data_IF_922036758716
#
_entry.id   IF_922036758716
#
_cell.length_a   1.000
_cell.length_b   1.000
_cell.length_c   1.000
_cell.angle_alpha   90.00
_cell.angle_beta   90.00
_cell.angle_gamma   90.00
#
_symmetry.space_group_name_H-M   'P 1'
#
loop_
_entity.id
_entity.type
_entity.pdbx_description
1 polymer ?
2 water ?
#
# COMPACT_ATOMS: atom_id res chain seq x y z
N UNK A 24 36.27 -7.68 -0.94
CA UNK A 24 35.43 -8.74 -1.51
C UNK A 24 34.05 -8.73 -0.88
N UNK A 25 33.59 -7.53 -0.54
CA UNK A 25 32.38 -7.40 0.25
C UNK A 25 31.09 -7.97 -0.37
N UNK A 26 30.16 -8.25 0.53
CA UNK A 26 28.87 -8.84 0.19
C UNK A 26 27.96 -8.45 1.34
N UNK A 27 26.67 -8.76 1.21
CA UNK A 27 25.80 -8.78 2.37
C UNK A 27 25.17 -10.17 2.38
N UNK A 28 24.69 -10.62 3.54
CA UNK A 28 24.09 -11.95 3.64
C UNK A 28 23.01 -11.95 4.70
N UNK A 29 22.13 -12.94 4.63
CA UNK A 29 21.08 -13.04 5.64
C UNK A 29 20.31 -14.33 5.59
N UNK A 30 19.38 -14.48 6.53
CA UNK A 30 18.47 -15.61 6.55
C UNK A 30 17.06 -15.05 6.58
N UNK A 31 16.31 -15.25 5.49
CA UNK A 31 14.93 -14.79 5.45
C UNK A 31 13.97 -15.88 5.90
N UNK A 32 13.08 -15.56 6.84
CA UNK A 32 12.09 -16.53 7.30
C UNK A 32 10.78 -16.29 6.59
N UNK A 33 10.20 -17.36 6.04
CA UNK A 33 8.84 -17.31 5.46
C UNK A 33 8.08 -18.55 5.91
N UNK A 34 7.08 -18.36 6.75
CA UNK A 34 6.39 -19.49 7.32
C UNK A 34 7.38 -20.27 8.17
N UNK A 35 7.48 -21.56 7.91
CA UNK A 35 8.41 -22.42 8.64
C UNK A 35 9.73 -22.66 7.89
N UNK A 36 9.94 -21.96 6.78
CA UNK A 36 11.15 -22.14 5.97
C UNK A 36 12.16 -21.01 6.14
N UNK A 37 13.43 -21.31 5.91
CA UNK A 37 14.50 -20.32 6.00
C UNK A 37 15.26 -20.27 4.67
N UNK A 38 15.36 -19.09 4.08
CA UNK A 38 16.12 -18.87 2.85
C UNK A 38 17.42 -18.15 3.14
N UNK A 39 18.53 -18.87 3.03
CA UNK A 39 19.84 -18.24 3.18
C UNK A 39 20.13 -17.53 1.86
N UNK A 40 20.69 -16.32 1.95
CA UNK A 40 20.99 -15.51 0.76
C UNK A 40 22.32 -14.81 0.89
N UNK A 41 22.93 -14.52 -0.27
CA UNK A 41 24.22 -13.87 -0.36
C UNK A 41 24.18 -12.90 -1.54
N UNK A 42 24.45 -11.63 -1.30
CA UNK A 42 24.38 -10.62 -2.35
C UNK A 42 25.74 -9.98 -2.50
N UNK A 43 26.36 -10.19 -3.65
CA UNK A 43 27.74 -9.77 -3.84
C UNK A 43 27.84 -8.37 -4.43
N UNK A 44 28.81 -7.60 -3.97
CA UNK A 44 29.11 -6.32 -4.61
C UNK A 44 30.41 -6.37 -5.43
N UNK A 45 30.90 -7.58 -5.68
CA UNK A 45 32.09 -7.77 -6.50
C UNK A 45 31.80 -8.68 -7.71
N UNK A 46 32.86 -9.16 -8.36
CA UNK A 46 32.74 -9.97 -9.56
C UNK A 46 32.45 -11.44 -9.27
N UNK A 47 31.25 -11.70 -8.73
CA UNK A 47 30.88 -13.03 -8.27
C UNK A 47 29.93 -13.70 -9.26
N UNK A 48 30.23 -14.95 -9.66
CA UNK A 48 29.36 -15.72 -10.56
C UNK A 48 28.87 -17.02 -9.96
N UNK A 49 29.53 -17.48 -8.90
CA UNK A 49 29.09 -18.66 -8.18
C UNK A 49 29.31 -18.51 -6.66
N UNK A 50 28.42 -19.13 -5.88
CA UNK A 50 28.52 -19.14 -4.41
C UNK A 50 28.03 -20.48 -3.91
N UNK A 51 28.82 -21.15 -3.06
CA UNK A 51 28.36 -22.35 -2.35
C UNK A 51 28.03 -21.96 -0.91
N UNK A 52 27.02 -22.53 -0.28
CA UNK A 52 26.78 -22.37 1.15
C UNK A 52 27.04 -23.65 1.85
N UNK A 53 27.64 -23.55 3.00
CA UNK A 53 27.98 -24.70 3.83
C UNK A 53 27.27 -24.53 5.15
N UNK A 54 26.36 -25.44 5.49
CA UNK A 54 25.54 -25.24 6.69
C UNK A 54 25.23 -26.50 7.47
N UNK A 55 24.99 -26.32 8.76
CA UNK A 55 24.52 -27.40 9.61
C UNK A 55 23.25 -26.97 10.33
N UNK A 56 22.23 -27.83 10.28
CA UNK A 56 20.99 -27.61 11.00
C UNK A 56 21.03 -28.44 12.30
N UNK A 57 20.94 -27.77 13.44
CA UNK A 57 21.06 -28.44 14.74
C UNK A 57 22.20 -29.47 14.78
N UNK A 58 23.34 -29.06 14.23
CA UNK A 58 24.57 -29.86 14.22
C UNK A 58 24.51 -31.16 13.44
N UNK A 59 23.66 -31.20 12.42
CA UNK A 59 23.53 -32.39 11.59
C UNK A 59 24.59 -32.53 10.51
N UNK A 60 24.38 -33.49 9.62
CA UNK A 60 25.24 -33.71 8.46
C UNK A 60 25.46 -32.37 7.74
N UNK A 61 26.72 -32.04 7.45
CA UNK A 61 27.00 -30.78 6.77
C UNK A 61 26.43 -30.80 5.36
N UNK A 62 25.74 -29.73 5.00
CA UNK A 62 25.20 -29.61 3.66
C UNK A 62 26.10 -28.66 2.88
N UNK A 63 26.43 -29.04 1.66
CA UNK A 63 27.25 -28.21 0.79
C UNK A 63 26.52 -28.03 -0.55
N UNK A 64 26.03 -26.82 -0.79
CA UNK A 64 25.10 -26.54 -1.89
C UNK A 64 25.56 -25.37 -2.73
N UNK A 65 25.67 -25.57 -4.03
CA UNK A 65 25.87 -24.45 -4.95
C UNK A 65 24.55 -23.68 -5.04
N UNK A 66 24.56 -22.42 -4.62
CA UNK A 66 23.32 -21.63 -4.55
C UNK A 66 22.85 -21.18 -5.92
N UNK A 67 21.53 -21.06 -6.06
CA UNK A 67 20.91 -20.52 -7.28
C UNK A 67 20.86 -18.99 -7.27
N UNK A 68 20.97 -18.38 -8.43
CA UNK A 68 20.88 -16.92 -8.52
C UNK A 68 19.44 -16.46 -8.80
N UNK A 69 18.92 -15.61 -7.92
CA UNK A 69 17.59 -15.03 -8.10
C UNK A 69 17.76 -13.65 -8.72
N UNK A 70 17.46 -13.55 -10.00
CA UNK A 70 17.72 -12.32 -10.76
C UNK A 70 16.92 -11.14 -10.24
N UNK A 71 15.68 -11.39 -9.83
CA UNK A 71 14.80 -10.34 -9.35
C UNK A 71 15.18 -9.82 -7.98
N UNK A 72 15.97 -10.58 -7.21
CA UNK A 72 16.47 -10.07 -5.95
C UNK A 72 17.94 -9.71 -6.07
N UNK A 73 18.50 -10.00 -7.24
CA UNK A 73 19.93 -9.84 -7.56
C UNK A 73 20.87 -10.47 -6.52
N UNK A 74 20.52 -11.67 -6.06
CA UNK A 74 21.28 -12.33 -5.00
C UNK A 74 21.17 -13.85 -5.12
N UNK A 75 22.14 -14.56 -4.54
CA UNK A 75 22.10 -16.01 -4.55
C UNK A 75 21.25 -16.46 -3.36
N UNK A 76 20.50 -17.55 -3.52
CA UNK A 76 19.55 -18.02 -2.51
C UNK A 76 19.55 -19.52 -2.38
N UNK A 77 19.40 -20.03 -1.16
CA UNK A 77 19.09 -21.43 -0.95
C UNK A 77 18.06 -21.56 0.15
N UNK A 78 17.00 -22.31 -0.11
CA UNK A 78 15.91 -22.46 0.85
C UNK A 78 16.02 -23.77 1.62
N UNK A 79 16.03 -23.65 2.94
CA UNK A 79 16.02 -24.81 3.83
C UNK A 79 14.61 -24.98 4.38
N UNK A 80 13.94 -26.05 3.98
CA UNK A 80 12.55 -26.29 4.35
C UNK A 80 12.39 -26.64 5.82
N UNK A 81 11.33 -26.12 6.44
CA UNK A 81 10.95 -26.46 7.82
C UNK A 81 12.02 -26.23 8.88
N UNK A 82 12.90 -25.24 8.68
CA UNK A 82 14.02 -25.04 9.61
C UNK A 82 13.88 -23.77 10.42
N UNK A 83 12.69 -23.17 10.42
CA UNK A 83 12.46 -21.91 11.12
C UNK A 83 12.70 -22.01 12.63
N UNK A 84 12.47 -23.19 13.20
CA UNK A 84 12.66 -23.41 14.64
C UNK A 84 14.02 -24.00 14.98
N UNK A 85 14.85 -24.23 13.95
CA UNK A 85 16.15 -24.83 14.19
C UNK A 85 17.19 -23.75 14.37
N UNK A 86 18.36 -24.17 14.84
CA UNK A 86 19.54 -23.32 14.85
C UNK A 86 20.33 -23.71 13.60
N UNK A 87 20.80 -22.71 12.85
CA UNK A 87 21.57 -22.97 11.65
C UNK A 87 22.92 -22.23 11.68
N UNK A 88 24.01 -22.99 11.54
CA UNK A 88 25.34 -22.42 11.42
C UNK A 88 25.77 -22.59 9.94
N UNK A 89 26.23 -21.50 9.33
CA UNK A 89 26.56 -21.51 7.90
C UNK A 89 27.68 -20.53 7.51
N UNK A 90 28.40 -20.86 6.45
CA UNK A 90 29.33 -19.90 5.84
C UNK A 90 29.29 -20.08 4.33
N UNK A 91 29.87 -19.14 3.59
CA UNK A 91 29.80 -19.20 2.12
C UNK A 91 31.19 -19.30 1.51
N UNK A 92 31.27 -19.87 0.32
CA UNK A 92 32.46 -19.77 -0.53
C UNK A 92 32.00 -19.13 -1.83
N UNK A 93 32.69 -18.08 -2.28
CA UNK A 93 32.30 -17.34 -3.49
C UNK A 93 33.53 -16.90 -4.23
N UNK A 94 33.35 -16.55 -5.50
CA UNK A 94 34.48 -16.05 -6.27
C UNK A 94 34.45 -14.54 -6.41
N UNK A 95 35.64 -13.96 -6.53
CA UNK A 95 35.77 -12.58 -6.97
C UNK A 95 36.79 -12.63 -8.10
N UNK A 96 36.31 -12.58 -9.33
CA UNK A 96 37.12 -13.00 -10.46
C UNK A 96 37.35 -14.50 -10.34
N UNK A 97 38.54 -14.95 -10.72
CA UNK A 97 38.88 -16.36 -10.60
C UNK A 97 39.04 -16.89 -9.15
N UNK A 98 39.78 -16.16 -8.27
CA UNK A 98 40.00 -16.76 -6.95
C UNK A 98 38.71 -16.88 -6.12
N UNK A 99 38.65 -17.90 -5.26
CA UNK A 99 37.52 -18.07 -4.34
C UNK A 99 37.91 -17.69 -2.91
N UNK A 100 36.92 -17.31 -2.11
CA UNK A 100 37.14 -16.83 -0.75
C UNK A 100 36.07 -17.42 0.15
N UNK A 101 36.44 -17.79 1.38
CA UNK A 101 35.50 -18.24 2.40
C UNK A 101 35.08 -17.08 3.29
N UNK A 102 33.80 -17.03 3.68
CA UNK A 102 33.37 -16.03 4.65
C UNK A 102 33.60 -16.57 6.06
N UNK A 103 33.35 -15.73 7.05
CA UNK A 103 33.28 -16.21 8.43
C UNK A 103 31.97 -16.96 8.61
N UNK A 104 31.78 -17.54 9.79
CA UNK A 104 30.60 -18.37 10.07
C UNK A 104 29.51 -17.50 10.67
N UNK A 105 28.27 -17.68 10.19
CA UNK A 105 27.12 -16.94 10.67
C UNK A 105 26.17 -17.90 11.38
N UNK A 106 25.17 -17.36 12.05
CA UNK A 106 24.26 -18.19 12.83
C UNK A 106 22.82 -17.66 12.71
N UNK A 107 21.85 -18.57 12.59
CA UNK A 107 20.44 -18.17 12.60
C UNK A 107 19.82 -18.71 13.89
N UNK A 108 19.13 -17.90 14.67
CA UNK A 108 18.70 -16.56 14.32
C UNK A 108 19.74 -15.49 14.37
N UNK A 118 15.42 -3.74 8.27
CA UNK A 118 14.20 -4.07 9.00
C UNK A 118 13.19 -4.59 8.05
N UNK A 119 11.96 -4.30 8.38
CA UNK A 119 10.83 -4.49 7.49
C UNK A 119 10.18 -3.12 7.34
N UNK A 120 10.90 -2.09 7.79
CA UNK A 120 10.52 -0.71 7.59
C UNK A 120 10.66 -0.29 6.12
N UNK A 121 9.76 0.59 5.68
CA UNK A 121 9.77 1.04 4.30
C UNK A 121 11.02 1.87 4.00
N UNK A 122 11.64 2.40 5.05
CA UNK A 122 12.83 3.24 4.88
C UNK A 122 14.09 2.38 4.73
N UNK A 123 13.99 1.11 5.08
CA UNK A 123 15.17 0.25 5.14
C UNK A 123 15.64 -0.18 3.75
N UNK A 124 14.79 -0.01 2.75
CA UNK A 124 15.17 -0.36 1.38
C UNK A 124 16.04 0.74 0.80
N UNK A 125 17.30 0.40 0.42
CA UNK A 125 18.25 1.40 -0.05
C UNK A 125 17.87 1.87 -1.45
N UNK A 126 17.94 3.17 -1.72
CA UNK A 126 17.54 3.67 -3.04
C UNK A 126 18.43 3.13 -4.13
N UNK A 127 19.69 2.85 -3.77
CA UNK A 127 20.66 2.30 -4.72
C UNK A 127 20.24 0.92 -5.20
N UNK A 128 19.40 0.24 -4.42
CA UNK A 128 18.97 -1.12 -4.75
C UNK A 128 17.73 -1.16 -5.66
N UNK A 129 17.19 0.01 -5.97
CA UNK A 129 16.00 0.11 -6.81
C UNK A 129 16.37 0.01 -8.29
N UNK A 130 15.78 -0.96 -9.01
CA UNK A 130 16.05 -1.12 -10.44
C UNK A 130 15.61 0.08 -11.26
N UNK A 131 16.38 0.40 -12.30
CA UNK A 131 16.01 1.48 -13.21
C UNK A 131 14.77 1.07 -13.98
N UNK A 132 13.74 1.93 -13.98
CA UNK A 132 12.49 1.57 -14.65
C UNK A 132 12.63 1.64 -16.17
N UNK A 133 11.78 0.96 -16.88
CA UNK A 133 11.73 1.17 -18.28
C UNK A 133 10.81 2.28 -18.50
N UNK A 134 11.46 3.39 -18.71
CA UNK A 134 10.94 4.58 -19.31
C UNK A 134 9.56 4.43 -19.88
N UNK A 135 8.74 5.41 -19.62
CA UNK A 135 9.02 6.40 -18.63
C UNK A 135 8.22 6.03 -17.39
N UNK A 136 8.43 4.82 -16.95
CA UNK A 136 7.64 4.28 -15.85
C UNK A 136 8.28 4.41 -14.48
N UNK A 137 7.85 3.55 -13.55
CA UNK A 137 8.34 3.55 -12.19
C UNK A 137 8.48 2.10 -11.76
N UNK A 138 9.59 1.78 -11.10
CA UNK A 138 9.72 0.46 -10.50
C UNK A 138 8.84 0.40 -9.26
N UNK A 139 7.90 -0.54 -9.24
CA UNK A 139 6.95 -0.70 -8.13
C UNK A 139 7.29 -1.92 -7.28
N UNK A 140 7.31 -1.74 -5.96
CA UNK A 140 7.45 -2.85 -5.04
C UNK A 140 6.32 -2.82 -4.01
N UNK A 141 5.55 -3.91 -3.90
CA UNK A 141 4.63 -4.04 -2.77
C UNK A 141 5.32 -4.85 -1.67
N UNK A 142 5.26 -4.36 -0.45
CA UNK A 142 6.10 -4.86 0.62
C UNK A 142 5.26 -5.29 1.83
N UNK A 143 5.64 -6.40 2.46
CA UNK A 143 4.88 -6.96 3.58
C UNK A 143 5.41 -6.43 4.92
N UNK A 144 4.65 -5.54 5.55
CA UNK A 144 5.06 -5.00 6.83
C UNK A 144 4.11 -5.41 7.94
N UNK A 145 3.49 -6.58 7.81
CA UNK A 145 2.46 -6.96 8.77
C UNK A 145 2.99 -7.67 10.01
N UNK A 146 4.31 -7.85 10.07
CA UNK A 146 4.93 -8.38 11.27
C UNK A 146 4.44 -9.73 11.76
N UNK A 147 4.02 -10.58 10.84
CA UNK A 147 3.59 -11.91 11.25
C UNK A 147 2.11 -12.16 11.05
N UNK A 148 1.34 -11.09 10.87
CA UNK A 148 -0.08 -11.24 10.65
C UNK A 148 -0.40 -12.08 9.39
N UNK A 149 0.26 -11.77 8.28
CA UNK A 149 0.07 -12.51 7.03
C UNK A 149 1.42 -12.79 6.39
N UNK A 150 1.55 -13.92 5.68
CA UNK A 150 2.78 -14.21 4.93
C UNK A 150 2.74 -13.52 3.56
N UNK A 151 3.87 -13.51 2.85
CA UNK A 151 3.93 -12.90 1.53
C UNK A 151 2.97 -13.55 0.55
N UNK A 152 2.63 -14.82 0.76
CA UNK A 152 1.73 -15.49 -0.16
C UNK A 152 0.24 -15.32 0.20
N UNK A 153 -0.03 -14.49 1.22
CA UNK A 153 -1.39 -14.21 1.68
C UNK A 153 -1.78 -12.74 1.53
N UNK A 154 -0.95 -11.96 0.86
CA UNK A 154 -1.27 -10.57 0.61
C UNK A 154 -1.34 -10.39 -0.91
N UNK A 155 -2.40 -9.76 -1.37
CA UNK A 155 -2.66 -9.68 -2.81
C UNK A 155 -2.60 -8.24 -3.26
N UNK A 156 -2.19 -8.02 -4.51
CA UNK A 156 -2.25 -6.69 -5.07
C UNK A 156 -2.60 -6.74 -6.54
N UNK A 157 -3.14 -5.64 -7.06
CA UNK A 157 -3.52 -5.56 -8.45
C UNK A 157 -3.52 -4.12 -8.88
N UNK A 158 -3.20 -3.88 -10.14
CA UNK A 158 -3.20 -2.52 -10.65
C UNK A 158 -4.15 -2.45 -11.83
N UNK A 159 -5.11 -1.54 -11.76
CA UNK A 159 -6.07 -1.32 -12.84
C UNK A 159 -6.11 0.16 -13.19
N UNK A 160 -6.11 0.47 -14.48
CA UNK A 160 -6.16 1.85 -14.94
C UNK A 160 -6.28 1.93 -16.46
N UNK A 161 -6.17 3.13 -17.01
CA UNK A 161 -6.28 3.27 -18.46
C UNK A 161 -4.90 3.36 -19.12
N UNK A 162 -4.66 2.50 -20.09
CA UNK A 162 -3.42 2.54 -20.87
C UNK A 162 -3.51 3.61 -21.95
N UNK A 163 -2.67 4.67 -21.87
CA UNK A 163 -2.71 5.70 -22.91
C UNK A 163 -2.25 5.19 -24.31
N UNK A 164 -1.63 4.02 -24.35
CA UNK A 164 -1.10 3.44 -25.60
C UNK A 164 -2.22 2.96 -26.54
N UNK A 165 -3.36 2.56 -25.95
CA UNK A 165 -4.53 2.13 -26.73
C UNK A 165 -5.86 2.64 -26.15
N UNK A 166 -5.78 3.49 -25.11
CA UNK A 166 -6.96 4.04 -24.46
C UNK A 166 -7.85 3.04 -23.71
N UNK A 167 -7.35 1.80 -23.57
CA UNK A 167 -8.14 0.71 -22.99
C UNK A 167 -7.96 0.59 -21.49
N UNK A 168 -9.07 0.40 -20.78
CA UNK A 168 -8.98 0.00 -19.37
C UNK A 168 -8.23 -1.33 -19.29
N UNK A 169 -7.22 -1.38 -18.43
CA UNK A 169 -6.31 -2.53 -18.39
C UNK A 169 -5.90 -2.89 -16.96
N UNK A 170 -5.34 -4.08 -16.79
CA UNK A 170 -4.68 -4.44 -15.54
C UNK A 170 -3.22 -4.78 -15.81
N UNK A 171 -2.39 -4.71 -14.76
CA UNK A 171 -0.95 -4.90 -14.89
C UNK A 171 -0.51 -6.34 -14.64
N UNK A 172 0.29 -6.90 -15.53
CA UNK A 172 0.85 -8.24 -15.31
C UNK A 172 2.27 -8.20 -14.73
N UNK A 173 2.78 -9.35 -14.29
CA UNK A 173 4.09 -9.39 -13.62
C UNK A 173 5.26 -8.95 -14.51
N UNK A 174 5.05 -8.90 -15.82
CA UNK A 174 6.09 -8.47 -16.76
C UNK A 174 5.98 -6.97 -17.04
N UNK A 175 5.10 -6.32 -16.29
CA UNK A 175 4.93 -4.89 -16.46
C UNK A 175 4.07 -4.50 -17.65
N UNK A 176 3.28 -5.44 -18.17
CA UNK A 176 2.42 -5.13 -19.30
C UNK A 176 0.99 -4.82 -18.88
N UNK A 177 0.39 -3.82 -19.53
CA UNK A 177 -1.02 -3.50 -19.34
C UNK A 177 -1.90 -4.32 -20.30
N UNK A 178 -2.64 -5.27 -19.74
CA UNK A 178 -3.51 -6.14 -20.54
C UNK A 178 -4.95 -5.66 -20.44
N UNK A 179 -5.63 -5.51 -21.58
CA UNK A 179 -7.00 -4.98 -21.54
C UNK A 179 -7.97 -5.83 -20.69
N UNK A 180 -8.81 -5.19 -19.88
CA UNK A 180 -9.87 -5.91 -19.18
C UNK A 180 -11.12 -5.94 -20.06
N UNK A 181 -12.04 -6.84 -19.77
CA UNK A 181 -13.28 -6.95 -20.54
C UNK A 181 -14.33 -7.69 -19.71
N UNK A 182 -15.57 -7.70 -20.18
CA UNK A 182 -16.61 -8.46 -19.50
C UNK A 182 -16.25 -9.94 -19.50
N UNK A 183 -15.66 -10.38 -20.60
CA UNK A 183 -15.26 -11.77 -20.78
C UNK A 183 -14.20 -12.23 -19.80
N UNK A 184 -13.40 -11.29 -19.30
CA UNK A 184 -12.29 -11.61 -18.40
C UNK A 184 -12.79 -12.20 -17.10
N UNK A 185 -14.05 -11.95 -16.77
CA UNK A 185 -14.65 -12.48 -15.56
C UNK A 185 -14.80 -13.99 -15.61
N UNK A 186 -14.97 -14.52 -16.82
CA UNK A 186 -15.16 -15.97 -16.96
C UNK A 186 -14.00 -16.66 -17.66
N UNK A 187 -12.89 -15.93 -17.82
CA UNK A 187 -11.72 -16.49 -18.49
C UNK A 187 -11.04 -17.52 -17.59
N UNK A 188 -10.29 -18.45 -18.19
CA UNK A 188 -9.53 -19.44 -17.39
C UNK A 188 -8.72 -18.77 -16.28
N UNK A 189 -8.87 -19.24 -15.04
CA UNK A 189 -8.15 -18.70 -13.90
C UNK A 189 -8.95 -17.73 -13.05
N UNK A 190 -10.15 -17.39 -13.51
CA UNK A 190 -10.98 -16.40 -12.86
C UNK A 190 -11.31 -16.81 -11.43
N UNK A 191 -11.67 -15.82 -10.60
CA UNK A 191 -12.09 -16.09 -9.24
C UNK A 191 -13.57 -16.41 -9.24
N UNK A 192 -14.03 -17.08 -8.19
CA UNK A 192 -15.46 -17.18 -7.95
C UNK A 192 -15.78 -17.11 -6.46
N UNK A 193 -16.85 -16.41 -6.12
CA UNK A 193 -17.39 -16.38 -4.76
C UNK A 193 -18.91 -16.44 -4.82
N UNK A 194 -19.49 -17.38 -4.08
CA UNK A 194 -20.95 -17.53 -4.03
C UNK A 194 -21.58 -17.78 -5.39
N UNK A 195 -20.89 -18.55 -6.24
CA UNK A 195 -21.40 -18.89 -7.56
C UNK A 195 -21.37 -17.75 -8.57
N UNK A 196 -20.55 -16.74 -8.30
CA UNK A 196 -20.37 -15.63 -9.22
C UNK A 196 -18.91 -15.51 -9.58
N UNK A 197 -18.63 -15.32 -10.86
CA UNK A 197 -17.25 -15.21 -11.36
C UNK A 197 -16.73 -13.77 -11.35
N UNK A 198 -15.46 -13.61 -11.02
CA UNK A 198 -14.84 -12.29 -11.02
C UNK A 198 -13.46 -12.34 -11.66
N UNK A 199 -13.10 -11.29 -12.38
CA UNK A 199 -11.79 -11.23 -13.02
C UNK A 199 -10.66 -11.46 -12.02
N UNK A 200 -9.65 -12.23 -12.41
CA UNK A 200 -8.48 -12.44 -11.56
C UNK A 200 -7.30 -11.59 -12.02
N UNK A 201 -7.18 -10.40 -11.47
CA UNK A 201 -6.14 -9.46 -11.89
C UNK A 201 -5.06 -9.29 -10.85
N UNK A 202 -5.06 -10.18 -9.85
CA UNK A 202 -4.25 -9.99 -8.64
C UNK A 202 -3.00 -10.84 -8.63
N UNK A 203 -2.03 -10.41 -7.83
CA UNK A 203 -0.75 -11.12 -7.67
C UNK A 203 -0.52 -11.22 -6.17
N UNK A 204 0.27 -12.19 -5.71
CA UNK A 204 0.65 -12.22 -4.29
C UNK A 204 1.95 -11.48 -4.16
N UNK A 205 2.19 -10.87 -3.00
CA UNK A 205 3.48 -10.22 -2.77
C UNK A 205 4.65 -11.19 -3.07
N UNK A 206 4.45 -12.48 -2.79
CA UNK A 206 5.53 -13.44 -3.03
C UNK A 206 5.81 -13.68 -4.53
N UNK A 207 4.91 -13.21 -5.40
CA UNK A 207 5.08 -13.44 -6.85
C UNK A 207 6.14 -12.55 -7.47
N UNK A 208 6.53 -11.47 -6.80
CA UNK A 208 7.48 -10.53 -7.42
C UNK A 208 8.22 -9.64 -6.43
N UNK A 209 9.38 -9.16 -6.85
CA UNK A 209 10.15 -8.19 -6.08
C UNK A 209 9.81 -6.79 -6.59
N UNK A 210 10.28 -6.46 -7.78
CA UNK A 210 9.90 -5.21 -8.41
C UNK A 210 9.15 -5.50 -9.71
N UNK A 211 8.19 -4.64 -10.03
CA UNK A 211 7.45 -4.73 -11.29
C UNK A 211 7.50 -3.36 -11.92
N UNK A 212 7.70 -3.29 -13.23
CA UNK A 212 7.67 -1.98 -13.89
C UNK A 212 6.23 -1.51 -14.02
N UNK A 213 5.93 -0.32 -13.49
CA UNK A 213 4.64 0.33 -13.70
C UNK A 213 4.81 1.33 -14.85
N UNK A 214 4.20 1.06 -16.00
CA UNK A 214 4.33 1.91 -17.19
C UNK A 214 3.44 3.16 -17.07
N UNK A 215 3.42 4.01 -18.09
CA UNK A 215 2.53 5.16 -18.07
C UNK A 215 1.08 4.68 -17.94
N UNK A 216 0.28 5.35 -17.12
CA UNK A 216 -1.07 4.89 -16.80
C UNK A 216 -1.95 6.04 -16.30
N UNK A 217 -3.22 6.06 -16.73
CA UNK A 217 -4.15 7.12 -16.34
C UNK A 217 -5.21 6.51 -15.45
N UNK A 218 -5.76 7.31 -14.52
CA UNK A 218 -6.77 6.86 -13.56
C UNK A 218 -6.37 5.55 -12.89
N UNK A 219 -5.13 5.46 -12.43
CA UNK A 219 -4.60 4.22 -11.90
C UNK A 219 -4.99 3.98 -10.46
N UNK A 220 -5.25 2.73 -10.12
CA UNK A 220 -5.42 2.32 -8.72
C UNK A 220 -4.62 1.07 -8.46
N UNK A 221 -3.93 1.05 -7.33
CA UNK A 221 -3.29 -0.17 -6.86
C UNK A 221 -4.15 -0.68 -5.71
N UNK A 222 -4.81 -1.82 -5.90
CA UNK A 222 -5.62 -2.42 -4.85
C UNK A 222 -4.79 -3.40 -4.04
N UNK A 223 -4.98 -3.38 -2.73
CA UNK A 223 -4.21 -4.22 -1.82
C UNK A 223 -5.23 -4.91 -0.93
N UNK A 224 -5.09 -6.21 -0.71
CA UNK A 224 -5.99 -6.91 0.19
C UNK A 224 -5.23 -8.01 0.95
N UNK A 225 -5.66 -8.32 2.18
CA UNK A 225 -4.98 -9.36 2.94
C UNK A 225 -5.86 -10.58 3.12
N UNK A 226 -5.28 -11.76 2.98
CA UNK A 226 -5.98 -13.02 3.20
C UNK A 226 -6.67 -13.54 1.96
N UNK A 227 -7.13 -12.61 1.13
CA UNK A 227 -7.95 -12.94 -0.05
C UNK A 227 -7.73 -11.86 -1.10
N UNK A 228 -7.90 -12.21 -2.38
CA UNK A 228 -7.96 -11.09 -3.34
C UNK A 228 -9.33 -10.43 -3.28
N UNK A 229 -9.54 -9.36 -4.05
CA UNK A 229 -10.85 -8.70 -4.11
C UNK A 229 -11.72 -9.38 -5.15
N UNK A 230 -13.03 -9.18 -5.05
CA UNK A 230 -13.94 -9.72 -6.05
C UNK A 230 -14.65 -8.57 -6.75
N UNK A 231 -14.14 -8.20 -7.91
CA UNK A 231 -14.64 -7.05 -8.66
C UNK A 231 -14.98 -7.44 -10.09
N UNK A 232 -16.10 -6.94 -10.60
CA UNK A 232 -16.51 -7.19 -11.98
C UNK A 232 -15.78 -6.21 -12.88
N UNK A 233 -15.17 -6.74 -13.95
CA UNK A 233 -14.61 -5.88 -14.98
C UNK A 233 -15.59 -5.83 -16.15
N UNK A 234 -15.59 -4.72 -16.87
CA UNK A 234 -16.45 -4.58 -18.04
C UNK A 234 -15.57 -4.28 -19.22
N UNK A 235 -16.14 -4.05 -20.39
CA UNK A 235 -15.33 -3.76 -21.57
C UNK A 235 -14.77 -2.34 -21.48
N UNK A 236 -15.38 -1.52 -20.64
CA UNK A 236 -14.97 -0.11 -20.51
C UNK A 236 -14.82 0.38 -19.06
N UNK A 237 -14.40 -0.50 -18.15
CA UNK A 237 -14.21 -0.10 -16.76
C UNK A 237 -14.44 -1.25 -15.79
N UNK A 238 -14.63 -0.90 -14.52
CA UNK A 238 -14.83 -1.90 -13.49
C UNK A 238 -15.70 -1.36 -12.35
N UNK A 239 -16.28 -2.26 -11.56
CA UNK A 239 -17.04 -1.86 -10.38
C UNK A 239 -16.32 -2.30 -9.12
N UNK A 240 -15.82 -1.34 -8.34
CA UNK A 240 -15.13 -1.63 -7.08
C UNK A 240 -16.10 -2.00 -5.96
N UNK A 241 -15.57 -2.20 -4.73
CA UNK A 241 -16.40 -2.55 -3.57
C UNK A 241 -17.50 -1.51 -3.31
N UNK A 242 -18.73 -1.97 -3.09
CA UNK A 242 -19.83 -1.06 -2.73
C UNK A 242 -20.12 -1.23 -1.25
N UNK A 243 -19.62 -0.29 -0.45
CA UNK A 243 -19.70 -0.41 1.00
C UNK A 243 -21.10 -0.12 1.58
N UNK A 244 -22.05 0.30 0.75
CA UNK A 244 -23.44 0.48 1.21
C UNK A 244 -24.32 -0.74 0.94
N UNK A 245 -23.76 -1.74 0.30
CA UNK A 245 -24.50 -2.96 0.02
C UNK A 245 -24.22 -4.05 1.04
N UNK A 246 -25.24 -4.45 1.81
CA UNK A 246 -25.07 -5.50 2.82
C UNK A 246 -24.56 -6.81 2.21
N UNK A 247 -24.78 -6.99 0.92
CA UNK A 247 -24.44 -8.24 0.26
C UNK A 247 -23.18 -8.18 -0.64
N UNK A 248 -22.42 -7.09 -0.53
CA UNK A 248 -21.23 -6.93 -1.36
C UNK A 248 -20.23 -8.01 -1.01
N UNK A 249 -19.64 -8.66 -2.03
CA UNK A 249 -18.71 -9.77 -1.77
C UNK A 249 -17.44 -9.34 -1.07
N UNK A 250 -17.16 -8.03 -1.02
CA UNK A 250 -15.93 -7.55 -0.40
C UNK A 250 -16.15 -7.01 1.00
N UNK A 251 -17.40 -7.01 1.47
CA UNK A 251 -17.74 -6.45 2.77
C UNK A 251 -16.88 -7.08 3.86
N UNK A 252 -16.61 -8.38 3.76
CA UNK A 252 -15.80 -9.06 4.78
C UNK A 252 -14.35 -9.36 4.35
N UNK A 253 -13.85 -8.56 3.40
CA UNK A 253 -12.45 -8.62 3.01
C UNK A 253 -11.74 -7.33 3.41
N UNK A 254 -10.53 -7.44 3.96
CA UNK A 254 -9.77 -6.26 4.37
C UNK A 254 -8.94 -5.77 3.20
N UNK A 255 -9.22 -4.54 2.75
CA UNK A 255 -8.55 -4.00 1.55
C UNK A 255 -8.29 -2.52 1.70
N UNK A 256 -7.44 -1.99 0.84
CA UNK A 256 -7.18 -0.56 0.78
C UNK A 256 -6.62 -0.30 -0.61
N UNK A 257 -6.16 0.92 -0.88
CA UNK A 257 -5.62 1.22 -2.20
C UNK A 257 -4.83 2.51 -2.30
N UNK A 258 -3.97 2.61 -3.31
CA UNK A 258 -3.38 3.90 -3.62
C UNK A 258 -3.83 4.34 -5.02
N UNK A 259 -3.92 5.64 -5.21
CA UNK A 259 -4.35 6.17 -6.50
C UNK A 259 -3.12 6.80 -7.13
N UNK A 260 -2.93 6.57 -8.44
CA UNK A 260 -1.80 7.19 -9.12
C UNK A 260 -2.00 7.43 -10.60
N UNK A 261 -1.18 8.33 -11.12
CA UNK A 261 -1.07 8.53 -12.55
C UNK A 261 0.41 8.54 -12.87
N UNK A 262 0.80 7.87 -13.93
CA UNK A 262 2.17 7.99 -14.43
C UNK A 262 2.04 8.51 -15.86
N UNK A 263 2.64 9.67 -16.12
CA UNK A 263 2.48 10.34 -17.41
C UNK A 263 3.79 11.02 -17.81
N UNK A 264 3.74 11.96 -18.74
CA UNK A 264 4.97 12.61 -19.20
C UNK A 264 5.58 13.57 -18.16
N UNK A 265 4.77 14.04 -17.21
CA UNK A 265 5.29 14.86 -16.11
C UNK A 265 5.68 14.02 -14.89
N UNK A 266 5.69 12.70 -15.03
CA UNK A 266 6.23 11.83 -14.01
C UNK A 266 5.19 11.05 -13.22
N UNK A 267 5.48 10.83 -11.94
CA UNK A 267 4.57 10.12 -11.04
C UNK A 267 3.75 11.10 -10.19
N UNK A 268 2.47 10.80 -10.02
CA UNK A 268 1.59 11.54 -9.11
C UNK A 268 0.72 10.52 -8.39
N UNK A 269 0.78 10.49 -7.06
CA UNK A 269 0.06 9.45 -6.34
C UNK A 269 -0.22 9.79 -4.89
N UNK A 270 -1.13 9.04 -4.30
CA UNK A 270 -1.55 9.33 -2.94
C UNK A 270 -2.15 8.10 -2.27
N UNK A 271 -2.12 8.07 -0.94
CA UNK A 271 -2.90 7.10 -0.20
C UNK A 271 -4.23 7.81 0.06
N UNK A 272 -5.24 7.10 0.55
CA UNK A 272 -6.53 7.74 0.72
C UNK A 272 -7.35 7.12 1.82
N UNK A 273 -7.94 7.96 2.67
CA UNK A 273 -8.91 7.52 3.66
C UNK A 273 -10.22 8.25 3.38
N UNK A 274 -10.36 8.71 2.14
CA UNK A 274 -11.57 9.43 1.75
C UNK A 274 -12.82 8.54 1.86
N UNK A 275 -12.68 7.28 1.50
CA UNK A 275 -13.82 6.34 1.53
C UNK A 275 -13.83 5.42 2.76
N UNK A 276 -12.66 4.94 3.13
CA UNK A 276 -12.54 3.99 4.24
C UNK A 276 -11.08 3.81 4.63
N UNK A 277 -10.86 3.17 5.77
CA UNK A 277 -9.53 2.77 6.20
C UNK A 277 -9.49 1.27 6.33
N UNK A 278 -8.54 0.62 5.65
CA UNK A 278 -8.45 -0.83 5.70
C UNK A 278 -7.33 -1.36 6.59
N UNK A 279 -6.12 -0.83 6.38
CA UNK A 279 -4.95 -1.16 7.19
C UNK A 279 -3.92 -0.04 7.02
N UNK A 280 -2.92 0.04 7.91
CA UNK A 280 -1.96 1.13 7.69
C UNK A 280 -1.17 0.91 6.40
N UNK A 281 -0.87 1.99 5.69
CA UNK A 281 -0.10 1.91 4.45
C UNK A 281 0.98 2.97 4.51
N UNK A 282 2.18 2.65 4.00
CA UNK A 282 3.19 3.67 3.74
C UNK A 282 3.50 3.67 2.24
N UNK A 283 3.85 4.83 1.71
CA UNK A 283 3.94 5.07 0.28
C UNK A 283 5.21 5.88 0.09
N UNK A 284 6.26 5.27 -0.46
CA UNK A 284 7.57 5.94 -0.58
C UNK A 284 7.98 6.10 -2.05
N UNK A 285 8.36 7.31 -2.42
CA UNK A 285 8.70 7.64 -3.82
C UNK A 285 10.13 8.17 -3.92
N UNK A 286 10.92 7.57 -4.81
CA UNK A 286 12.33 7.94 -4.96
C UNK A 286 12.58 8.33 -6.42
N UNK A 287 13.33 9.42 -6.67
CA UNK A 287 13.59 9.84 -8.05
C UNK A 287 14.93 9.36 -8.64
N UNK A 288 15.13 9.58 -9.94
CA UNK A 288 16.32 9.09 -10.64
C UNK A 288 17.57 9.92 -10.31
N UNK A 289 17.41 11.22 -10.12
CA UNK A 289 18.53 12.12 -9.84
C UNK A 289 19.10 11.90 -8.44
N UNK A 290 18.37 11.20 -7.59
CA UNK A 290 18.82 10.89 -6.24
C UNK A 290 18.65 12.03 -5.25
N UNK A 291 17.77 12.99 -5.56
CA UNK A 291 17.57 14.14 -4.69
C UNK A 291 16.15 14.27 -4.13
N UNK A 292 15.31 13.29 -4.45
CA UNK A 292 13.95 13.23 -3.92
C UNK A 292 13.74 11.85 -3.32
N UNK A 293 13.25 11.83 -2.09
CA UNK A 293 12.94 10.58 -1.38
C UNK A 293 11.96 10.93 -0.28
N UNK A 294 10.68 10.68 -0.52
CA UNK A 294 9.62 11.06 0.42
C UNK A 294 8.66 9.90 0.69
N UNK A 295 8.12 9.87 1.89
CA UNK A 295 7.19 8.81 2.32
C UNK A 295 5.96 9.45 2.97
N UNK A 296 4.77 8.95 2.66
CA UNK A 296 3.56 9.41 3.34
C UNK A 296 2.80 8.17 3.83
N UNK A 297 1.84 8.36 4.71
CA UNK A 297 1.04 7.24 5.18
C UNK A 297 0.99 7.20 6.70
N UNK A 298 0.38 6.15 7.25
CA UNK A 298 0.34 6.00 8.70
C UNK A 298 1.75 5.83 9.25
N UNK A 299 1.99 6.36 10.45
CA UNK A 299 3.28 6.15 11.12
C UNK A 299 3.52 4.67 11.28
N UNK A 300 4.74 4.21 11.03
CA UNK A 300 5.03 2.77 11.12
C UNK A 300 4.89 2.22 12.54
N UNK A 301 4.90 3.11 13.53
CA UNK A 301 4.78 2.71 14.92
C UNK A 301 3.33 2.49 15.36
N UNK A 302 2.38 2.87 14.51
CA UNK A 302 0.95 2.63 14.81
C UNK A 302 0.61 1.22 14.36
N UNK A 303 -0.09 0.46 15.20
CA UNK A 303 -0.58 -0.86 14.81
C UNK A 303 -2.04 -0.73 14.41
N UNK A 304 -2.53 -1.67 13.61
CA UNK A 304 -3.92 -1.65 13.19
C UNK A 304 -4.88 -1.76 14.39
N UNK A 305 -4.60 -2.67 15.32
CA UNK A 305 -5.48 -2.82 16.47
C UNK A 305 -5.45 -1.56 17.32
N UNK A 306 -4.26 -0.96 17.45
CA UNK A 306 -4.12 0.32 18.11
C UNK A 306 -4.96 1.42 17.46
N UNK A 307 -4.98 1.47 16.14
CA UNK A 307 -5.74 2.51 15.45
C UNK A 307 -7.24 2.37 15.66
N UNK A 308 -7.75 1.15 15.55
CA UNK A 308 -9.18 0.93 15.80
C UNK A 308 -9.53 1.34 17.23
N UNK A 309 -8.65 1.00 18.18
CA UNK A 309 -8.86 1.33 19.59
C UNK A 309 -8.79 2.83 19.83
N UNK A 310 -7.77 3.47 19.28
CA UNK A 310 -7.64 4.92 19.45
C UNK A 310 -8.75 5.68 18.74
N UNK A 311 -9.16 5.21 17.57
CA UNK A 311 -10.22 5.89 16.84
C UNK A 311 -11.47 6.07 17.70
N UNK A 312 -11.98 4.97 18.26
CA UNK A 312 -13.23 5.01 19.01
C UNK A 312 -13.07 5.83 20.31
N UNK A 313 -11.84 5.91 20.81
CA UNK A 313 -11.55 6.75 21.97
C UNK A 313 -11.43 8.24 21.68
N UNK A 314 -10.78 8.60 20.58
CA UNK A 314 -10.44 9.99 20.32
C UNK A 314 -11.59 10.81 19.72
N UNK A 315 -12.44 10.18 18.93
CA UNK A 315 -13.46 10.92 18.19
C UNK A 315 -14.68 11.13 19.07
N UNK A 316 -15.40 12.25 18.85
CA UNK A 316 -16.66 12.56 19.55
C UNK A 316 -17.71 11.49 19.25
N UNK A 317 -18.73 11.39 20.11
CA UNK A 317 -19.73 10.32 19.97
C UNK A 317 -20.28 10.13 18.56
N UNK A 318 -20.55 11.22 17.85
CA UNK A 318 -21.17 11.10 16.53
C UNK A 318 -20.35 10.29 15.50
N UNK A 319 -19.03 10.20 15.71
CA UNK A 319 -18.12 9.56 14.75
C UNK A 319 -17.69 8.16 15.16
N UNK A 320 -18.11 7.71 16.34
CA UNK A 320 -17.61 6.44 16.90
C UNK A 320 -18.07 5.21 16.14
N UNK A 321 -19.32 5.19 15.70
CA UNK A 321 -19.86 4.01 15.03
C UNK A 321 -19.19 3.76 13.68
N UNK A 322 -18.55 4.78 13.12
CA UNK A 322 -17.74 4.61 11.90
C UNK A 322 -16.67 3.55 12.13
N UNK A 323 -16.25 3.41 13.39
CA UNK A 323 -15.24 2.43 13.74
C UNK A 323 -15.77 1.09 14.19
N UNK A 324 -17.10 0.91 14.20
CA UNK A 324 -17.65 -0.38 14.64
C UNK A 324 -18.57 -1.06 13.65
N UNK A 325 -19.30 -0.27 12.87
CA UNK A 325 -20.30 -0.78 11.92
C UNK A 325 -19.76 -1.86 10.99
N UNK A 326 -18.56 -1.66 10.48
CA UNK A 326 -17.95 -2.70 9.63
C UNK A 326 -16.61 -3.21 10.15
N UNK A 327 -16.44 -3.09 11.46
CA UNK A 327 -15.29 -3.70 12.14
C UNK A 327 -15.48 -5.21 12.10
N UNK A 328 -14.37 -5.97 12.07
CA UNK A 328 -12.98 -5.51 12.07
C UNK A 328 -12.43 -5.24 10.66
N UNK A 329 -13.27 -5.09 9.65
CA UNK A 329 -12.72 -5.01 8.29
C UNK A 329 -12.24 -3.61 7.87
N UNK A 330 -12.84 -2.57 8.45
CA UNK A 330 -12.48 -1.19 8.09
C UNK A 330 -13.07 -0.21 9.09
N UNK A 331 -12.55 1.02 9.07
CA UNK A 331 -13.24 2.18 9.61
C UNK A 331 -13.86 2.92 8.42
N UNK A 332 -15.12 3.34 8.55
CA UNK A 332 -15.84 3.97 7.44
C UNK A 332 -15.66 5.47 7.44
N UNK A 333 -15.71 6.09 6.25
CA UNK A 333 -15.78 7.55 6.18
C UNK A 333 -17.19 8.00 6.59
N UNK A 334 -17.33 9.27 6.98
CA UNK A 334 -18.61 9.69 7.56
C UNK A 334 -19.83 9.49 6.66
N UNK A 335 -19.68 9.66 5.34
CA UNK A 335 -20.83 9.55 4.43
C UNK A 335 -21.24 8.11 4.13
N UNK A 336 -20.44 7.16 4.59
CA UNK A 336 -20.81 5.75 4.48
C UNK A 336 -21.55 5.36 5.76
N UNK A 337 -21.57 6.26 6.72
CA UNK A 337 -22.19 6.02 8.02
C UNK A 337 -23.41 6.90 8.25
N UNK A 338 -23.71 7.21 9.52
CA UNK A 338 -24.93 7.95 9.87
C UNK A 338 -24.90 9.44 9.55
N UNK A 339 -23.89 9.93 8.83
CA UNK A 339 -23.91 11.32 8.39
C UNK A 339 -24.60 11.51 7.04
N UNK A 340 -24.94 10.39 6.41
CA UNK A 340 -25.59 10.42 5.11
C UNK A 340 -27.01 10.96 5.30
N UNK A 341 -27.66 11.34 4.19
CA UNK A 341 -29.02 11.88 4.27
C UNK A 341 -29.99 10.92 4.95
N UNK A 342 -30.71 11.42 5.95
CA UNK A 342 -31.66 10.60 6.67
C UNK A 342 -31.05 9.98 7.92
N UNK A 343 -29.71 9.93 7.95
CA UNK A 343 -29.01 9.36 9.08
C UNK A 343 -29.18 10.15 10.37
N UNK A 344 -28.77 9.56 11.49
CA UNK A 344 -28.97 10.18 12.79
C UNK A 344 -28.21 11.50 12.91
N UNK A 345 -27.15 11.67 12.13
CA UNK A 345 -26.38 12.93 12.18
C UNK A 345 -26.41 13.67 10.85
N UNK A 346 -27.51 13.55 10.13
CA UNK A 346 -27.61 14.15 8.80
C UNK A 346 -27.51 15.68 8.86
N UNK A 347 -27.72 16.25 10.05
CA UNK A 347 -27.64 17.70 10.23
C UNK A 347 -26.51 18.10 11.17
N UNK A 348 -25.41 17.36 11.13
CA UNK A 348 -24.28 17.59 12.02
C UNK A 348 -23.68 19.00 12.00
N UNK A 349 -23.60 19.59 10.81
CA UNK A 349 -23.02 20.94 10.69
C UNK A 349 -24.08 22.05 10.78
N UNK A 350 -25.32 21.69 11.10
CA UNK A 350 -26.47 22.62 11.05
C UNK A 350 -26.27 23.98 11.74
N UNK A 351 -25.75 23.98 12.96
CA UNK A 351 -25.62 25.24 13.67
C UNK A 351 -24.45 26.11 13.22
N UNK A 352 -23.56 25.53 12.43
CA UNK A 352 -22.30 26.18 12.06
C UNK A 352 -22.38 26.76 10.66
N UNK A 353 -22.93 25.99 9.73
CA UNK A 353 -23.06 26.46 8.36
C UNK A 353 -24.50 26.33 7.90
N UNK A 354 -24.86 27.10 6.87
CA UNK A 354 -26.17 26.95 6.22
C UNK A 354 -26.06 25.93 5.09
N UNK A 355 -24.82 25.53 4.78
CA UNK A 355 -24.55 24.54 3.75
C UNK A 355 -24.75 23.14 4.35
N UNK A 356 -25.41 22.25 3.61
CA UNK A 356 -25.76 20.93 4.17
C UNK A 356 -24.53 20.09 4.52
N UNK A 357 -24.70 19.27 5.55
CA UNK A 357 -23.68 18.34 5.99
C UNK A 357 -23.21 17.45 4.84
N UNK A 358 -24.12 17.05 3.98
CA UNK A 358 -23.75 16.19 2.86
C UNK A 358 -22.89 16.91 1.82
N UNK A 359 -23.22 18.17 1.55
CA UNK A 359 -22.39 19.01 0.68
C UNK A 359 -20.98 19.19 1.25
N UNK A 360 -20.91 19.45 2.55
CA UNK A 360 -19.62 19.64 3.22
C UNK A 360 -18.74 18.40 3.15
N UNK A 361 -19.30 17.24 3.54
CA UNK A 361 -18.50 16.01 3.59
C UNK A 361 -18.04 15.47 2.23
N UNK A 362 -18.74 15.82 1.16
CA UNK A 362 -18.42 15.30 -0.16
C UNK A 362 -17.83 16.34 -1.11
N UNK A 363 -17.79 17.61 -0.70
CA UNK A 363 -17.27 18.66 -1.55
C UNK A 363 -18.08 18.88 -2.82
N UNK A 364 -19.39 18.96 -2.67
CA UNK A 364 -20.28 19.19 -3.81
C UNK A 364 -21.29 20.28 -3.46
N UNK A 365 -22.08 20.69 -4.43
CA UNK A 365 -23.12 21.69 -4.21
C UNK A 365 -22.57 23.00 -3.70
N UNK A 366 -23.13 23.52 -2.62
CA UNK A 366 -22.66 24.78 -2.04
C UNK A 366 -21.24 24.68 -1.48
N UNK A 367 -20.70 23.47 -1.42
CA UNK A 367 -19.32 23.27 -0.97
C UNK A 367 -18.41 22.74 -2.08
N UNK A 368 -18.77 23.04 -3.33
CA UNK A 368 -18.01 22.57 -4.49
C UNK A 368 -16.67 23.27 -4.64
N UNK A 369 -16.54 24.47 -4.06
CA UNK A 369 -15.25 25.15 -4.06
C UNK A 369 -14.31 24.51 -3.03
N UNK A 370 -13.13 24.04 -3.48
CA UNK A 370 -12.26 23.26 -2.59
C UNK A 370 -11.91 24.00 -1.30
N UNK A 371 -11.60 25.29 -1.41
CA UNK A 371 -11.28 26.08 -0.21
C UNK A 371 -12.45 26.21 0.78
N UNK A 372 -13.67 26.36 0.26
CA UNK A 372 -14.87 26.43 1.10
C UNK A 372 -15.07 25.10 1.79
N UNK A 373 -15.08 24.03 1.00
CA UNK A 373 -15.16 22.67 1.52
C UNK A 373 -14.16 22.41 2.64
N UNK A 374 -12.89 22.69 2.38
CA UNK A 374 -11.85 22.37 3.37
C UNK A 374 -12.02 23.17 4.66
N UNK A 375 -12.30 24.46 4.51
CA UNK A 375 -12.46 25.33 5.68
C UNK A 375 -13.58 24.83 6.57
N UNK A 376 -14.68 24.40 5.95
CA UNK A 376 -15.83 23.92 6.69
C UNK A 376 -15.50 22.62 7.43
N UNK A 377 -14.80 21.71 6.74
CA UNK A 377 -14.41 20.45 7.38
C UNK A 377 -13.46 20.66 8.56
N UNK A 378 -12.62 21.68 8.47
CA UNK A 378 -11.60 21.96 9.48
C UNK A 378 -12.10 22.91 10.55
N UNK A 379 -13.34 23.39 10.40
CA UNK A 379 -13.95 24.37 11.31
C UNK A 379 -13.10 25.65 11.41
N UNK A 380 -12.79 26.23 10.26
CA UNK A 380 -12.11 27.52 10.22
C UNK A 380 -12.84 28.42 9.24
N UNK A 381 -14.01 27.98 8.77
CA UNK A 381 -14.74 28.70 7.74
C UNK A 381 -15.11 30.14 8.10
N UNK A 382 -15.52 30.36 9.34
CA UNK A 382 -15.95 31.68 9.79
C UNK A 382 -14.80 32.58 10.23
N UNK A 383 -13.56 32.08 10.11
CA UNK A 383 -12.38 32.90 10.39
C UNK A 383 -11.37 32.81 9.25
N UNK A 384 -11.56 33.63 8.21
CA UNK A 384 -10.75 33.65 6.99
C UNK A 384 -9.23 33.69 7.27
N UNK A 385 -8.83 34.31 8.38
CA UNK A 385 -7.42 34.42 8.72
C UNK A 385 -6.83 33.09 9.19
N UNK A 386 -7.67 32.09 9.40
CA UNK A 386 -7.22 30.78 9.85
C UNK A 386 -7.34 29.66 8.81
N UNK A 387 -7.75 29.99 7.58
CA UNK A 387 -7.98 28.96 6.57
C UNK A 387 -6.72 28.16 6.26
N UNK A 388 -5.56 28.81 6.35
CA UNK A 388 -4.29 28.17 6.06
C UNK A 388 -3.42 28.08 7.30
N UNK A 389 -4.05 28.15 8.46
CA UNK A 389 -3.33 28.05 9.71
C UNK A 389 -3.61 26.66 10.29
N UNK A 390 -2.67 25.76 10.11
CA UNK A 390 -2.89 24.35 10.43
C UNK A 390 -3.15 24.07 11.90
N UNK A 391 -2.47 24.84 12.73
CA UNK A 391 -2.62 24.70 14.16
C UNK A 391 -3.98 25.17 14.68
N UNK A 392 -4.82 25.61 13.79
CA UNK A 392 -6.18 25.99 14.14
C UNK A 392 -7.24 25.05 13.55
N UNK A 393 -6.80 24.02 12.82
CA UNK A 393 -7.75 23.05 12.23
C UNK A 393 -8.34 22.15 13.31
N UNK A 394 -9.64 21.82 13.17
CA UNK A 394 -10.32 20.83 14.01
C UNK A 394 -10.39 21.17 15.50
N UNK A 395 -10.42 22.46 15.82
CA UNK A 395 -10.33 22.89 17.21
C UNK A 395 -11.68 23.11 17.89
N UNK A 396 -12.79 22.80 17.21
CA UNK A 396 -14.13 22.98 17.77
C UNK A 396 -15.17 22.21 16.96
N UNK A 397 -16.28 21.75 17.54
CA UNK A 397 -17.28 21.02 16.71
C UNK A 397 -18.32 21.98 16.23
N UNK A 398 -18.99 21.68 15.13
CA UNK A 398 -18.76 20.50 14.32
C UNK A 398 -17.50 20.61 13.48
N UNK A 399 -16.91 19.48 13.19
CA UNK A 399 -15.79 19.35 12.29
C UNK A 399 -15.56 17.92 11.86
N UNK A 400 -14.78 17.70 10.83
CA UNK A 400 -14.60 16.34 10.36
C UNK A 400 -13.57 15.61 11.21
N UNK A 401 -14.01 15.02 12.33
CA UNK A 401 -13.08 14.40 13.28
C UNK A 401 -12.51 13.09 12.77
N UNK A 402 -13.24 12.45 11.86
CA UNK A 402 -12.69 11.31 11.15
C UNK A 402 -11.43 11.78 10.40
N UNK A 403 -11.55 12.89 9.67
CA UNK A 403 -10.41 13.43 8.92
C UNK A 403 -9.27 13.79 9.86
N UNK A 404 -9.61 14.43 10.98
CA UNK A 404 -8.61 14.83 11.96
C UNK A 404 -7.77 13.65 12.42
N UNK A 405 -8.44 12.52 12.65
CA UNK A 405 -7.78 11.35 13.19
C UNK A 405 -6.63 10.87 12.30
N UNK A 406 -6.84 10.88 10.99
CA UNK A 406 -5.81 10.40 10.09
C UNK A 406 -4.60 11.33 10.05
N UNK A 407 -4.83 12.63 10.10
CA UNK A 407 -3.70 13.55 10.21
C UNK A 407 -2.92 13.31 11.50
N UNK A 408 -3.62 13.11 12.60
CA UNK A 408 -2.94 12.92 13.87
C UNK A 408 -2.05 11.68 13.94
N UNK A 409 -2.31 10.70 13.08
CA UNK A 409 -1.54 9.47 13.15
C UNK A 409 -0.78 9.16 11.86
N UNK A 410 -0.56 10.19 11.05
CA UNK A 410 0.15 10.02 9.79
C UNK A 410 1.50 10.70 9.78
N UNK A 411 2.38 10.21 8.92
CA UNK A 411 3.71 10.79 8.74
C UNK A 411 3.60 12.28 8.36
N UNK A 412 4.27 13.14 9.12
CA UNK A 412 4.25 14.59 8.88
C UNK A 412 2.85 15.23 8.95
N UNK A 413 1.90 14.52 9.56
CA UNK A 413 0.54 15.05 9.68
C UNK A 413 -0.21 15.10 8.36
N UNK A 414 0.31 14.41 7.36
CA UNK A 414 -0.30 14.43 6.03
C UNK A 414 -1.27 13.25 5.84
N UNK A 415 -2.50 13.55 5.42
CA UNK A 415 -3.46 12.51 5.06
C UNK A 415 -4.55 13.03 4.09
N UNK A 416 -5.09 12.16 3.25
CA UNK A 416 -6.34 12.46 2.51
C UNK A 416 -7.53 11.96 3.34
N UNK A 417 -7.97 12.78 4.30
CA UNK A 417 -9.05 12.40 5.20
C UNK A 417 -10.42 12.73 4.67
N UNK A 418 -10.46 13.65 3.71
CA UNK A 418 -11.68 13.97 2.96
C UNK A 418 -11.25 14.48 1.58
N UNK A 419 -12.21 14.68 0.67
CA UNK A 419 -11.90 14.83 -0.75
C UNK A 419 -10.96 15.99 -1.08
N UNK A 420 -11.05 17.06 -0.32
CA UNK A 420 -10.28 18.27 -0.60
C UNK A 420 -9.26 18.59 0.48
N UNK A 421 -8.69 17.55 1.08
CA UNK A 421 -7.71 17.75 2.15
C UNK A 421 -6.39 18.27 1.59
N UNK A 422 -6.29 18.34 0.26
CA UNK A 422 -5.08 18.87 -0.37
C UNK A 422 -4.98 20.40 -0.34
N UNK A 423 -6.09 21.07 0.01
CA UNK A 423 -6.07 22.51 0.23
C UNK A 423 -5.06 22.82 1.33
N UNK A 424 -4.11 23.71 1.03
CA UNK A 424 -3.04 24.07 1.97
C UNK A 424 -2.08 22.89 2.21
N UNK A 425 -1.95 22.02 1.21
CA UNK A 425 -0.92 20.99 1.20
C UNK A 425 -0.99 19.96 2.32
N UNK A 426 -2.20 19.59 2.75
CA UNK A 426 -2.35 18.68 3.90
C UNK A 426 -2.45 17.19 3.53
N UNK A 427 -2.53 16.89 2.23
CA UNK A 427 -2.81 15.52 1.78
C UNK A 427 -1.60 14.60 1.68
N UNK A 428 -1.85 13.30 1.83
CA UNK A 428 -0.82 12.29 1.70
C UNK A 428 -0.57 12.06 0.22
N UNK A 429 0.00 13.09 -0.42
CA UNK A 429 0.13 13.12 -1.89
C UNK A 429 1.56 13.45 -2.29
N UNK A 430 2.13 12.65 -3.20
CA UNK A 430 3.51 12.86 -3.65
C UNK A 430 3.60 12.89 -5.18
N UNK A 431 4.50 13.73 -5.69
CA UNK A 431 4.78 13.75 -7.12
C UNK A 431 6.22 14.10 -7.42
N UNK A 432 6.77 13.53 -8.49
CA UNK A 432 8.12 13.88 -8.93
C UNK A 432 8.21 13.63 -10.44
N UNK A 433 8.97 14.49 -11.12
CA UNK A 433 9.06 14.46 -12.57
C UNK A 433 9.93 13.35 -13.15
N UNK A 434 10.90 12.87 -12.37
CA UNK A 434 11.79 11.81 -12.86
C UNK A 434 11.77 10.60 -11.93
N UNK A 435 10.60 9.92 -11.82
CA UNK A 435 10.43 8.87 -10.82
C UNK A 435 11.34 7.66 -11.06
N UNK A 436 11.86 7.06 -9.97
CA UNK A 436 12.64 5.84 -10.12
C UNK A 436 11.93 4.62 -9.54
N UNK A 437 11.58 4.72 -8.27
CA UNK A 437 10.90 3.63 -7.59
C UNK A 437 9.75 4.10 -6.71
N UNK A 438 8.74 3.26 -6.58
CA UNK A 438 7.63 3.50 -5.68
C UNK A 438 7.50 2.25 -4.82
N UNK A 439 7.57 2.42 -3.50
CA UNK A 439 7.36 1.30 -2.58
C UNK A 439 6.09 1.54 -1.79
N UNK A 440 5.23 0.52 -1.75
CA UNK A 440 3.98 0.61 -1.00
C UNK A 440 3.97 -0.52 0.02
N UNK A 441 3.92 -0.15 1.30
CA UNK A 441 4.03 -1.14 2.38
C UNK A 441 2.68 -1.36 3.04
N UNK A 442 2.27 -2.63 3.12
CA UNK A 442 1.07 -3.01 3.85
C UNK A 442 1.51 -3.25 5.31
N UNK A 443 1.03 -2.40 6.22
CA UNK A 443 1.41 -2.48 7.62
C UNK A 443 0.36 -3.23 8.42
N UNK A 444 0.64 -3.42 9.71
CA UNK A 444 -0.32 -4.06 10.60
C UNK A 444 0.08 -3.81 12.04
#
# INVERSE_FOLDING_TARGET
MGSSHHHHHHSSGLVPRGSHMASADFTQGADVSGNNVTLWFKSSVNTTWVDVHYKVNSGVQQNVRMSFNAGAARFEHTILTAAQAEIEYFFTYNNGVPAYDTTTFTYRSGQPDPEPSTNSIYSIPASSIPQPSEGGVSLKVMNGTGGAYTDDQIYWGVIGINPVNGKWSYLDLAGRLLPISSDLNNAPGHLTKDGINYANIYHKISDANWVNLPKIESGRLFLSVGSPLYMKTFDDGFAGPDLNNPTDPNLNIIFDFVEFTVDKDGYHGNTTRVDQFGFPIQHRLVNLAGNYDRTVGELESETRSGLFAKYVNEVPYEFKSLGTLQAPYRILSPMKGPFQEGGAYENYFAGYSSISTQDILLGVGEASNPEVCAALNRHVYTEPDNWNRVDQYYQAAPANYYAKFWHDHSIDGLAYGFCYDDVNGQAAYLEVGDPKGLIVRVGW
#
